data_IF_166038428524
#
_entry.id   IF_166038428524
#
_cell.length_a   1.000
_cell.length_b   1.000
_cell.length_c   1.000
_cell.angle_alpha   90.00
_cell.angle_beta   90.00
_cell.angle_gamma   90.00
#
_symmetry.space_group_name_H-M   'P 1'
#
loop_
_entity.id
_entity.type
_entity.pdbx_description
1 polymer ?
#
# COMPACT_ATOMS: atom_id res chain seq x y z
N UNK A 1 50.09 -60.09 -54.02
CA UNK A 1 48.76 -60.34 -53.50
C UNK A 1 49.32 -60.34 -51.90
N UNK A 2 49.24 -59.46 -50.97
CA UNK A 2 49.02 -59.65 -49.09
C UNK A 2 47.50 -59.29 -48.66
N UNK A 3 47.87 -60.88 -48.10
CA UNK A 3 46.31 -61.02 -47.42
C UNK A 3 46.44 -59.35 -46.23
N UNK A 4 44.94 -59.31 -46.38
CA UNK A 4 44.46 -58.33 -45.29
C UNK A 4 44.10 -59.54 -44.07
N UNK A 5 44.67 -59.11 -42.70
CA UNK A 5 44.32 -59.33 -41.54
C UNK A 5 43.16 -58.57 -41.20
N UNK A 6 42.12 -59.45 -40.80
CA UNK A 6 40.66 -58.84 -39.97
C UNK A 6 40.87 -58.94 -38.52
N UNK A 7 41.16 -57.62 -37.81
CA UNK A 7 41.09 -57.76 -36.74
C UNK A 7 39.51 -57.81 -36.15
N UNK A 8 39.74 -58.57 -35.31
CA UNK A 8 38.32 -58.91 -34.59
C UNK A 8 38.39 -58.39 -33.24
N UNK A 9 37.46 -56.70 -33.03
CA UNK A 9 38.02 -56.52 -31.89
C UNK A 9 36.79 -57.53 -30.24
N UNK A 10 37.33 -57.38 -29.59
CA UNK A 10 36.51 -58.04 -28.11
C UNK A 10 35.02 -57.70 -28.14
N UNK A 11 34.41 -58.50 -27.16
CA UNK A 11 33.03 -58.23 -27.12
C UNK A 11 32.78 -57.06 -25.74
N UNK A 12 32.43 -56.28 -25.95
CA UNK A 12 32.12 -55.53 -24.77
C UNK A 12 31.32 -55.96 -23.76
N UNK A 13 32.02 -56.05 -22.54
CA UNK A 13 31.07 -56.83 -21.22
C UNK A 13 29.91 -56.00 -20.45
N UNK A 14 28.69 -55.80 -21.09
CA UNK A 14 27.80 -55.36 -20.94
C UNK A 14 26.98 -55.53 -19.27
N UNK A 15 27.53 -56.82 -18.75
CA UNK A 15 27.17 -56.90 -17.49
C UNK A 15 27.76 -56.26 -16.64
N UNK A 16 29.17 -55.32 -16.44
CA UNK A 16 29.23 -55.00 -15.47
C UNK A 16 28.65 -53.85 -14.99
N UNK A 17 28.05 -52.98 -15.22
CA UNK A 17 27.29 -51.93 -14.62
C UNK A 17 26.00 -51.94 -13.85
N UNK A 18 25.24 -52.93 -14.30
CA UNK A 18 23.66 -53.04 -13.52
C UNK A 18 23.58 -53.32 -11.98
N UNK A 19 24.88 -53.86 -11.40
CA UNK A 19 24.84 -53.53 -9.87
C UNK A 19 24.72 -52.25 -9.42
N UNK A 20 25.68 -51.27 -10.14
CA UNK A 20 26.00 -50.02 -10.12
C UNK A 20 24.83 -49.05 -10.04
N UNK A 21 24.12 -49.03 -11.26
CA UNK A 21 22.58 -48.28 -11.29
C UNK A 21 21.47 -48.74 -10.35
N UNK A 22 21.65 -50.15 -10.05
CA UNK A 22 20.23 -50.87 -8.78
C UNK A 22 20.65 -50.10 -7.95
N UNK A 23 22.28 -49.86 -7.33
CA UNK A 23 22.64 -49.10 -6.19
C UNK A 23 22.07 -47.12 -6.25
N UNK A 24 22.61 -47.04 -7.37
CA UNK A 24 22.05 -45.64 -7.12
C UNK A 24 20.57 -45.21 -7.12
N UNK A 25 19.64 -46.07 -8.01
CA UNK A 25 18.42 -45.87 -7.57
C UNK A 25 17.78 -46.25 -6.22
N UNK A 26 18.75 -47.50 -5.72
CA UNK A 26 17.99 -47.67 -3.93
C UNK A 26 18.37 -46.09 -3.65
N UNK A 27 19.39 -45.65 -3.82
CA UNK A 27 20.10 -44.36 -2.94
C UNK A 27 18.84 -43.06 -3.18
N UNK A 28 18.81 -42.83 -4.50
CA UNK A 28 17.24 -42.21 -4.62
C UNK A 28 16.08 -42.43 -4.31
N UNK A 29 15.72 -43.45 -4.89
CA UNK A 29 14.81 -43.89 -4.13
C UNK A 29 14.51 -43.90 -2.42
N UNK A 30 15.93 -44.26 -1.61
CA UNK A 30 15.94 -43.85 -0.14
C UNK A 30 15.60 -41.84 0.14
N UNK A 31 16.46 -41.30 -0.66
CA UNK A 31 16.46 -40.18 -0.41
C UNK A 31 15.01 -39.69 -0.56
N UNK A 32 14.01 -40.02 -1.66
CA UNK A 32 12.88 -39.74 -1.86
C UNK A 32 11.64 -39.55 -1.04
N UNK A 33 11.98 -40.94 -0.40
CA UNK A 33 11.13 -41.76 1.33
C UNK A 33 11.65 -40.89 2.37
N UNK A 34 13.05 -40.60 2.43
CA UNK A 34 13.25 -39.55 3.36
C UNK A 34 13.01 -38.04 3.44
N UNK A 35 13.06 -37.54 2.01
CA UNK A 35 12.19 -36.60 1.60
C UNK A 35 10.85 -36.29 2.34
N UNK A 36 10.17 -37.49 1.73
CA UNK A 36 8.41 -37.57 1.73
C UNK A 36 8.25 -37.60 3.16
N UNK A 37 9.46 -38.17 4.23
CA UNK A 37 9.17 -38.05 5.32
C UNK A 37 8.82 -37.01 6.48
N UNK A 38 9.99 -35.92 5.47
CA UNK A 38 10.82 -35.52 5.79
C UNK A 38 9.74 -34.02 6.11
N UNK A 39 9.04 -34.12 4.52
CA UNK A 39 8.12 -33.43 4.01
C UNK A 39 6.68 -33.93 4.94
N UNK A 40 6.07 -35.04 5.33
CA UNK A 40 5.10 -35.23 5.84
C UNK A 40 4.97 -35.34 7.49
N UNK A 41 5.99 -35.77 8.05
CA UNK A 41 6.75 -35.40 9.37
C UNK A 41 6.81 -33.65 9.76
N UNK A 42 7.95 -33.04 9.48
CA UNK A 42 7.96 -31.68 9.15
C UNK A 42 6.90 -31.14 8.21
N UNK A 43 5.77 -31.16 9.26
CA UNK A 43 4.48 -30.21 9.02
C UNK A 43 4.82 -29.10 7.96
N UNK A 44 4.03 -28.65 6.79
CA UNK A 44 3.46 -27.76 6.81
C UNK A 44 3.53 -26.76 8.18
N UNK A 45 3.97 -26.42 9.30
CA UNK A 45 3.45 -25.41 10.06
C UNK A 45 2.84 -24.53 9.11
N UNK A 46 1.74 -24.39 9.34
CA UNK A 46 0.28 -23.52 8.62
C UNK A 46 1.02 -22.32 9.01
N UNK A 47 1.88 -21.48 8.50
CA UNK A 47 1.91 -19.77 8.39
C UNK A 47 0.67 -19.70 7.98
N UNK A 48 -0.33 -19.11 8.91
CA UNK A 48 -1.68 -18.87 8.79
C UNK A 48 -2.93 -19.52 9.97
N UNK A 49 -2.10 -20.15 10.53
CA UNK A 49 -3.04 -19.99 12.02
C UNK A 49 -3.08 -19.20 13.01
N UNK A 50 -2.33 -17.96 13.21
CA UNK A 50 -1.89 -17.56 13.74
C UNK A 50 -2.63 -17.57 15.21
N UNK A 51 -2.26 -17.38 16.25
CA UNK A 51 -2.82 -17.75 17.46
C UNK A 51 -2.61 -16.41 17.81
N UNK A 52 -3.41 -16.12 18.74
CA UNK A 52 -3.81 -14.60 19.03
C UNK A 52 -2.43 -13.44 19.25
N UNK A 53 -2.35 -13.02 18.54
CA UNK A 53 -1.17 -11.57 18.28
C UNK A 53 -0.78 -11.40 19.55
N UNK A 54 0.19 -11.46 19.83
CA UNK A 54 0.69 -10.93 21.53
C UNK A 54 0.60 -8.99 21.32
N UNK A 55 0.34 -8.70 22.32
CA UNK A 55 0.37 -6.94 22.01
C UNK A 55 2.14 -6.66 22.86
N UNK A 56 2.64 -5.62 21.63
CA UNK A 56 3.61 -5.50 21.96
C UNK A 56 4.23 -4.62 22.79
N UNK A 57 5.77 -4.77 23.59
CA UNK A 57 6.11 -4.12 24.43
C UNK A 57 5.87 -2.27 24.02
N UNK A 58 5.20 -1.87 24.96
CA UNK A 58 5.09 -0.27 24.33
C UNK A 58 5.91 0.71 24.70
N UNK A 59 7.55 0.34 25.24
CA UNK A 59 8.28 1.02 24.98
C UNK A 59 8.83 0.71 23.50
N UNK A 60 9.10 -0.15 23.43
CA UNK A 60 9.35 -0.83 21.82
C UNK A 60 8.62 -0.04 20.54
N UNK A 61 7.02 0.16 20.91
CA UNK A 61 6.40 -0.14 19.63
C UNK A 61 6.65 2.26 19.77
N UNK A 62 6.83 2.48 21.45
CA UNK A 62 7.00 4.17 21.62
C UNK A 62 8.54 4.18 20.80
N UNK A 63 9.46 3.42 20.84
CA UNK A 63 10.87 4.41 20.48
C UNK A 63 10.99 4.86 19.19
N UNK A 64 11.63 5.86 19.06
CA UNK A 64 12.26 6.60 17.56
C UNK A 64 12.37 5.35 16.70
N UNK A 65 11.53 5.34 15.39
CA UNK A 65 11.48 4.13 14.62
C UNK A 65 12.35 4.81 13.39
N UNK A 66 12.54 4.33 11.87
CA UNK A 66 13.06 4.95 10.94
C UNK A 66 12.86 6.19 10.66
N UNK A 67 11.20 6.54 10.36
CA UNK A 67 10.61 7.83 10.23
C UNK A 67 10.20 8.57 11.78
N UNK A 68 10.22 9.76 12.06
CA UNK A 68 9.81 10.59 12.84
C UNK A 68 8.25 10.26 12.93
N UNK A 69 7.80 10.18 14.18
CA UNK A 69 6.20 10.30 14.25
C UNK A 69 5.69 11.61 14.12
N UNK A 70 4.74 11.97 13.57
CA UNK A 70 4.18 13.27 12.92
C UNK A 70 2.79 12.69 13.81
N UNK A 71 2.45 13.79 14.38
CA UNK A 71 1.05 13.59 15.58
C UNK A 71 0.09 14.30 15.26
N UNK A 72 -1.06 13.76 15.21
CA UNK A 72 -2.59 14.51 14.63
C UNK A 72 -2.86 14.95 16.60
N UNK A 73 -3.02 16.02 16.84
CA UNK A 73 -3.88 16.21 18.06
C UNK A 73 -2.75 16.93 19.22
N UNK A 74 -3.02 16.66 20.33
CA UNK A 74 -1.90 17.73 21.11
C UNK A 74 -0.28 16.57 21.90
N UNK A 75 0.42 16.90 21.33
CA UNK A 75 1.70 16.29 21.79
C UNK A 75 1.82 15.44 23.09
N UNK A 76 1.01 15.96 24.34
CA UNK A 76 0.78 15.77 25.25
C UNK A 76 -0.26 14.80 25.58
N UNK A 77 -1.25 14.61 25.09
CA UNK A 77 -1.67 14.25 24.86
C UNK A 77 -1.88 12.34 25.91
N UNK A 78 -2.44 12.30 26.81
CA UNK A 78 -2.26 11.01 27.51
C UNK A 78 -2.40 9.59 26.76
N UNK A 79 -3.45 9.69 25.88
CA UNK A 79 -3.59 8.52 25.62
C UNK A 79 -3.03 8.55 23.94
N UNK A 80 -2.15 7.30 23.27
CA UNK A 80 -2.29 7.82 22.18
C UNK A 80 -2.35 6.30 21.47
N UNK A 81 -3.32 6.32 20.12
CA UNK A 81 -3.61 5.56 18.95
C UNK A 81 -2.47 6.08 18.16
N UNK A 82 -1.86 4.43 17.75
CA UNK A 82 -0.77 4.14 16.59
C UNK A 82 -1.84 3.76 15.38
N UNK A 83 -1.80 3.96 14.14
CA UNK A 83 -2.36 3.39 13.36
C UNK A 83 -1.11 3.28 12.14
N UNK A 84 -1.14 1.59 11.77
CA UNK A 84 -0.73 1.24 10.88
C UNK A 84 -1.35 1.16 9.80
N UNK A 85 -1.78 1.96 8.42
CA UNK A 85 -1.80 2.14 7.24
C UNK A 85 -1.18 2.25 5.86
N UNK A 86 -2.12 1.37 5.25
CA UNK A 86 -1.93 1.89 3.52
C UNK A 86 -3.00 3.02 2.98
N UNK A 87 -1.73 3.57 2.03
CA UNK A 87 -2.64 4.75 1.55
C UNK A 87 -3.42 4.33 0.00
N UNK A 88 -3.17 2.43 -0.27
CA UNK A 88 -4.22 1.95 -1.22
C UNK A 88 -5.54 1.17 -0.45
N UNK A 89 -5.35 1.08 0.87
CA UNK A 89 -5.70 0.16 1.57
C UNK A 89 -8.02 0.90 1.47
N UNK A 90 -8.39 0.19 1.44
CA UNK A 90 -9.75 0.81 1.09
C UNK A 90 -10.66 0.95 3.07
N UNK A 91 -10.29 0.42 3.41
CA UNK A 91 -10.80 0.16 5.10
C UNK A 91 -9.96 1.39 5.44
N UNK A 92 -8.80 1.59 5.48
CA UNK A 92 -8.10 2.98 5.83
C UNK A 92 -8.50 4.06 5.46
N UNK A 93 -8.96 3.63 4.34
CA UNK A 93 -9.52 5.52 3.41
C UNK A 93 -11.18 5.19 4.24
N UNK A 94 -12.23 4.35 4.73
CA UNK A 94 -13.24 4.20 5.43
C UNK A 94 -12.65 4.97 6.58
N UNK A 95 -11.64 3.99 7.31
CA UNK A 95 -11.60 4.47 8.70
C UNK A 95 -11.22 6.55 8.59
N UNK A 96 -10.28 7.08 7.41
CA UNK A 96 -9.68 8.42 7.70
C UNK A 96 -11.23 9.03 7.20
N UNK A 97 -12.09 8.99 6.67
CA UNK A 97 -13.19 9.38 5.84
C UNK A 97 -14.66 9.42 7.42
N UNK A 98 -14.74 8.21 7.70
CA UNK A 98 -15.58 7.96 7.99
C UNK A 98 -16.01 7.87 10.04
N UNK A 99 -14.80 7.38 10.36
CA UNK A 99 -14.34 7.44 11.54
C UNK A 99 -13.50 8.15 12.60
N UNK A 100 -12.17 8.46 11.84
CA UNK A 100 -11.46 9.82 12.31
C UNK A 100 -12.35 10.99 12.73
N UNK A 101 -13.02 11.37 11.56
CA UNK A 101 -13.42 12.87 12.06
C UNK A 101 -14.11 12.65 13.49
N UNK A 102 -15.07 11.67 13.91
CA UNK A 102 -15.71 11.56 14.80
C UNK A 102 -14.62 11.40 16.02
N UNK A 103 -13.90 10.63 16.49
CA UNK A 103 -12.36 10.65 16.74
C UNK A 103 -11.89 11.84 16.84
N UNK A 104 -11.94 12.92 15.96
CA UNK A 104 -11.10 14.28 16.50
C UNK A 104 -11.78 15.50 16.80
N UNK A 105 -13.59 15.26 16.90
CA UNK A 105 -14.18 15.61 17.81
C UNK A 105 -14.27 15.24 19.04
N UNK A 106 -14.18 13.93 19.49
CA UNK A 106 -14.94 13.25 20.70
C UNK A 106 -13.16 12.97 21.60
N UNK A 107 -12.19 13.49 21.11
CA UNK A 107 -11.09 12.76 22.06
C UNK A 107 -9.79 13.49 21.58
N UNK A 108 -9.61 14.02 20.66
CA UNK A 108 -7.98 14.19 19.83
C UNK A 108 -7.99 15.88 20.15
N UNK A 109 -8.89 16.80 19.68
CA UNK A 109 -9.22 18.38 19.79
C UNK A 109 -9.59 18.80 21.09
N UNK A 110 -9.99 17.82 21.94
CA UNK A 110 -9.93 18.33 23.66
C UNK A 110 -9.05 17.80 24.13
N UNK A 111 -7.74 17.09 23.64
CA UNK A 111 -6.28 16.67 23.52
C UNK A 111 -6.44 15.36 24.85
N UNK A 112 -7.28 14.31 24.76
CA UNK A 112 -7.35 13.35 25.21
C UNK A 112 -6.82 12.38 24.94
N UNK A 113 -6.67 12.38 23.62
CA UNK A 113 -6.18 11.48 22.56
C UNK A 113 -5.20 12.19 21.57
N UNK A 114 -3.96 11.31 21.50
CA UNK A 114 -3.52 12.02 20.12
C UNK A 114 -2.75 10.34 19.01
N UNK A 115 -3.48 10.99 17.62
CA UNK A 115 -3.37 9.64 16.72
C UNK A 115 -2.02 9.70 16.16
N UNK A 116 -0.92 8.34 15.92
CA UNK A 116 0.43 8.66 15.18
C UNK A 116 -0.09 7.78 14.35
N UNK A 117 0.07 8.11 13.07
CA UNK A 117 -0.03 7.60 11.71
C UNK A 117 1.03 7.01 11.22
N UNK A 118 1.65 5.51 10.55
CA UNK A 118 3.23 4.64 10.66
C UNK A 118 2.83 4.14 9.26
N UNK A 119 3.49 4.69 8.33
CA UNK A 119 3.31 3.67 7.03
C UNK A 119 2.96 2.44 6.45
N UNK A 120 2.32 1.71 5.78
CA UNK A 120 2.67 0.17 6.14
C UNK A 120 2.08 0.09 4.23
N UNK A 121 2.49 0.40 3.57
CA UNK A 121 2.52 0.51 2.54
C UNK A 121 2.29 -0.64 1.53
N UNK A 122 0.98 -1.48 1.15
CA UNK A 122 0.76 -2.76 0.78
C UNK A 122 1.39 -2.62 -0.93
N UNK A 123 1.38 -1.44 -1.54
CA UNK A 123 2.19 -1.45 -2.85
C UNK A 123 3.11 -0.33 -3.12
N UNK A 124 3.64 -0.43 -4.60
CA UNK A 124 4.72 0.79 -4.43
C UNK A 124 3.99 2.16 -5.10
N UNK A 125 2.68 2.28 -5.25
CA UNK A 125 1.66 3.62 -5.50
C UNK A 125 1.65 4.07 -3.85
N UNK A 126 1.24 3.04 -3.03
CA UNK A 126 0.80 3.56 -1.26
C UNK A 126 2.37 4.27 -1.21
N UNK A 127 3.40 3.62 -1.72
CA UNK A 127 4.86 4.22 -0.99
C UNK A 127 4.95 5.32 -1.74
N UNK A 128 4.65 5.97 -2.53
CA UNK A 128 4.52 7.36 -3.61
C UNK A 128 3.65 8.08 -3.11
N UNK A 129 2.44 7.69 -2.62
CA UNK A 129 1.48 8.50 -1.79
C UNK A 129 1.98 8.77 -0.64
N UNK A 130 2.85 8.16 0.34
CA UNK A 130 2.99 8.35 1.78
C UNK A 130 4.44 9.39 1.70
N UNK A 131 5.63 9.17 0.45
CA UNK A 131 6.35 9.72 -0.10
C UNK A 131 5.73 11.28 0.13
N UNK A 132 4.99 11.40 -0.80
CA UNK A 132 4.11 13.00 -1.00
C UNK A 132 3.60 13.79 -0.36
N UNK A 133 3.30 12.64 0.66
CA UNK A 133 2.80 13.20 2.64
C UNK A 133 3.55 13.89 3.08
N UNK A 134 4.71 13.23 3.29
CA UNK A 134 6.35 13.32 3.70
C UNK A 134 6.57 14.84 3.20
N UNK A 135 6.44 14.52 2.10
CA UNK A 135 7.52 15.74 1.32
C UNK A 135 6.11 16.95 1.18
N UNK A 136 5.12 17.12 1.95
CA UNK A 136 4.59 18.29 2.02
C UNK A 136 5.07 18.55 3.37
N UNK A 137 5.20 18.06 4.42
CA UNK A 137 6.17 18.41 5.57
C UNK A 137 4.74 18.22 6.66
N UNK A 138 5.48 18.46 8.07
CA UNK A 138 5.15 18.27 9.50
C UNK A 138 3.58 18.56 9.39
N UNK A 139 3.70 20.44 8.80
CA UNK A 139 2.22 20.85 9.25
C UNK A 139 0.91 20.59 7.83
N UNK A 140 1.70 19.85 6.96
CA UNK A 140 0.81 19.40 5.89
C UNK A 140 0.80 18.23 5.69
N UNK A 141 1.07 17.31 6.87
CA UNK A 141 0.90 15.88 6.53
C UNK A 141 -0.19 14.89 6.50
N UNK A 142 -1.07 15.60 7.90
CA UNK A 142 -2.61 15.08 7.85
C UNK A 142 -3.04 15.83 6.92
N UNK A 143 -3.38 17.02 6.60
CA UNK A 143 -4.37 17.37 5.51
C UNK A 143 -3.88 16.68 4.37
N UNK A 144 -2.65 16.69 3.29
CA UNK A 144 -2.57 15.72 2.38
C UNK A 144 -2.92 14.31 2.55
N UNK A 145 -2.41 13.36 3.84
CA UNK A 145 -2.83 12.02 3.94
C UNK A 145 -4.29 12.02 3.88
N UNK A 146 -5.26 13.09 4.46
CA UNK A 146 -6.69 13.24 4.12
C UNK A 146 -7.23 13.61 2.89
N UNK A 147 -6.60 14.12 2.33
CA UNK A 147 -6.64 14.50 0.74
C UNK A 147 -6.62 13.07 -0.21
N UNK A 148 -5.35 12.39 -0.07
CA UNK A 148 -5.18 11.24 -0.86
C UNK A 148 -6.32 10.09 -0.34
N UNK A 149 -6.77 9.73 1.23
CA UNK A 149 -7.92 9.07 1.02
C UNK A 149 -9.52 9.36 0.89
N UNK A 150 -9.64 10.56 1.05
CA UNK A 150 -10.57 11.22 0.48
C UNK A 150 -11.09 10.80 -1.18
N UNK A 151 -10.12 10.62 -1.88
CA UNK A 151 -10.10 10.57 -3.29
C UNK A 151 -9.25 9.58 -3.84
N UNK A 152 -9.35 8.58 -2.84
CA UNK A 152 -8.49 7.29 -3.20
C UNK A 152 -9.51 6.41 -3.97
N UNK A 153 -10.14 6.40 -4.60
CA UNK A 153 -10.82 5.94 -5.38
C UNK A 153 -10.80 6.20 -7.20
N UNK A 154 -10.44 7.53 -7.17
CA UNK A 154 -10.04 7.63 -8.29
C UNK A 154 -8.32 7.90 -8.63
N UNK A 155 -7.53 7.82 -7.19
CA UNK A 155 -6.07 7.46 -7.86
C UNK A 155 -5.40 6.34 -7.83
N UNK A 156 -5.94 5.66 -6.68
CA UNK A 156 -5.43 4.13 -6.11
C UNK A 156 -5.65 3.28 -7.46
N UNK A 157 -4.97 3.17 -8.58
CA UNK A 157 -5.75 2.59 -9.49
C UNK A 157 -4.57 1.57 -10.08
N UNK A 158 -4.23 0.71 -10.66
CA UNK A 158 -3.33 0.25 -11.14
C UNK A 158 -2.78 0.45 -12.42
N UNK A 159 -0.97 0.33 -12.18
CA UNK A 159 -0.58 0.73 -13.27
C UNK A 159 0.17 2.63 -13.46
N UNK A 160 0.42 3.04 -14.34
CA UNK A 160 1.09 4.29 -14.56
C UNK A 160 0.17 5.35 -14.29
N UNK A 161 -1.20 5.40 -14.48
CA UNK A 161 -2.61 6.03 -14.33
C UNK A 161 -2.42 6.51 -12.72
N UNK A 162 -2.36 5.85 -12.00
CA UNK A 162 -2.34 6.41 -10.71
C UNK A 162 -1.23 7.41 -10.19
N UNK A 163 0.01 7.21 -10.81
CA UNK A 163 1.30 8.34 -10.56
C UNK A 163 0.52 9.36 -11.15
N UNK A 164 -0.04 9.49 -12.07
CA UNK A 164 -0.54 10.96 -12.93
C UNK A 164 -1.18 11.29 -12.44
N UNK A 165 -2.34 10.61 -11.52
CA UNK A 165 -3.46 10.92 -10.56
C UNK A 165 -2.94 11.63 -9.28
N UNK A 166 -1.95 10.68 -9.00
CA UNK A 166 -1.11 11.52 -8.10
C UNK A 166 -0.67 12.61 -7.99
N UNK A 167 -0.20 13.18 -9.52
CA UNK A 167 0.39 14.29 -9.48
C UNK A 167 -0.50 15.15 -9.48
N UNK A 168 -2.01 14.97 -10.14
CA UNK A 168 -2.97 16.06 -10.09
C UNK A 168 -3.49 16.54 -8.49
N UNK A 169 -3.41 15.41 -7.57
CA UNK A 169 -3.79 15.67 -6.18
C UNK A 169 -2.46 16.68 -5.78
N UNK A 170 -1.22 16.37 -5.60
CA UNK A 170 0.06 16.99 -5.31
C UNK A 170 -0.18 18.62 -5.66
N UNK A 171 -0.52 18.86 -6.98
CA UNK A 171 -0.54 20.31 -7.66
C UNK A 171 -1.59 20.81 -6.79
N UNK A 172 -2.82 20.18 -6.46
CA UNK A 172 -3.39 20.99 -5.80
C UNK A 172 -3.23 21.14 -4.38
N UNK A 173 -2.54 20.40 -3.60
CA UNK A 173 -1.62 20.95 -2.55
C UNK A 173 -0.54 21.56 -2.86
N UNK A 174 -0.10 22.10 -3.81
CA UNK A 174 0.83 22.98 -3.93
C UNK A 174 2.06 22.43 -4.07
N UNK A 175 2.53 21.60 -4.70
CA UNK A 175 3.34 21.03 -5.60
C UNK A 175 3.56 21.18 -6.86
N UNK A 176 4.83 21.95 -7.54
CA UNK A 176 5.44 21.72 -8.83
C UNK A 176 5.73 20.15 -8.97
N UNK A 177 5.63 20.04 -10.51
CA UNK A 177 6.13 19.01 -11.13
C UNK A 177 7.60 18.84 -10.58
N UNK A 178 8.13 19.54 -10.65
CA UNK A 178 9.93 19.16 -10.14
C UNK A 178 9.99 18.91 -9.05
N UNK A 179 9.37 19.55 -7.70
CA UNK A 179 8.83 19.20 -6.44
C UNK A 179 8.24 17.83 -6.26
N UNK A 180 7.63 17.24 -6.93
CA UNK A 180 6.84 15.91 -7.31
C UNK A 180 7.67 15.16 -7.63
N UNK A 181 8.43 14.84 -8.75
CA UNK A 181 9.23 14.37 -9.52
C UNK A 181 10.33 13.99 -8.13
N UNK A 182 11.19 15.38 -7.91
CA UNK A 182 12.35 15.11 -6.90
C UNK A 182 12.02 14.69 -5.38
N UNK A 183 10.77 14.93 -4.78
CA UNK A 183 9.70 13.86 -3.94
C UNK A 183 9.84 11.96 -4.31
N UNK A 184 9.64 11.95 -5.28
CA UNK A 184 9.29 10.42 -5.82
C UNK A 184 10.79 9.63 -6.00
N UNK A 185 11.66 11.01 -6.25
CA UNK A 185 12.98 10.37 -6.45
C UNK A 185 14.09 10.11 -5.26
N UNK A 186 13.39 10.44 -4.14
CA UNK A 186 14.26 10.46 -2.75
C UNK A 186 13.87 9.02 -2.56
N UNK A 187 15.23 8.68 -2.31
CA UNK A 187 15.89 6.82 -2.31
C UNK A 187 15.73 6.88 -0.76
N UNK A 188 16.01 8.07 -0.09
CA UNK A 188 16.29 8.11 1.39
C UNK A 188 14.98 7.56 1.84
N UNK A 189 14.00 8.66 1.74
CA UNK A 189 13.18 8.81 1.60
C UNK A 189 12.14 7.57 1.96
N UNK A 190 12.35 6.37 0.17
CA UNK A 190 11.38 5.59 0.50
C UNK A 190 11.79 3.86 1.29
N UNK A 191 13.25 4.43 1.37
CA UNK A 191 13.57 3.32 2.12
C UNK A 191 13.41 3.45 3.74
N UNK A 192 13.43 4.36 4.52
CA UNK A 192 13.07 4.84 5.94
C UNK A 192 10.85 4.59 5.31
N UNK A 193 10.53 4.99 4.43
CA UNK A 193 9.04 4.29 4.57
C UNK A 193 8.91 2.38 4.54
N UNK A 194 9.19 2.02 3.97
CA UNK A 194 9.88 0.69 3.85
C UNK A 194 10.56 0.34 4.70
N UNK A 195 11.11 0.30 5.62
CA UNK A 195 11.72 0.03 6.73
C UNK A 195 10.37 -0.25 8.16
N UNK A 196 10.28 1.24 7.70
CA UNK A 196 8.99 1.10 8.52
C UNK A 196 7.71 0.06 8.77
N UNK A 197 7.81 -0.06 7.53
CA UNK A 197 6.58 -1.59 7.14
C UNK A 197 7.43 -2.72 7.51
N UNK A 198 8.29 -2.78 7.59
CA UNK A 198 9.46 -3.98 8.09
C UNK A 198 9.66 -3.94 9.46
N UNK A 199 9.73 -2.77 10.12
CA UNK A 199 9.84 -2.62 11.30
C UNK A 199 8.71 -3.40 12.36
N UNK A 200 7.26 -2.97 11.74
CA UNK A 200 6.03 -2.98 11.97
C UNK A 200 5.55 -4.56 11.99
N UNK A 201 5.75 -5.49 10.74
CA UNK A 201 5.90 -6.90 10.66
C UNK A 201 6.80 -7.53 11.29
N UNK A 202 7.94 -7.38 11.06
CA UNK A 202 8.85 -8.14 12.31
C UNK A 202 8.86 -8.16 13.99
N UNK A 203 8.27 -6.76 14.54
CA UNK A 203 8.71 -6.35 16.01
C UNK A 203 7.03 -6.48 16.33
N UNK A 204 5.89 -6.27 15.86
CA UNK A 204 4.92 -5.54 16.13
C UNK A 204 3.97 -6.93 15.54
N UNK A 205 4.28 -7.24 14.73
CA UNK A 205 3.44 -9.24 13.97
C UNK A 205 2.06 -7.82 13.31
N UNK A 206 2.71 -6.69 13.19
CA UNK A 206 1.55 -6.04 11.68
C UNK A 206 1.32 -6.58 10.54
N UNK A 207 0.21 -7.25 9.87
CA UNK A 207 0.23 -8.20 8.25
C UNK A 207 -1.38 -7.74 8.13
N UNK A 208 -1.53 -6.41 8.25
CA UNK A 208 -2.97 -6.31 7.54
C UNK A 208 -2.90 -4.75 7.80
N UNK A 209 -4.05 -4.06 7.16
CA UNK A 209 -4.46 -2.53 6.96
C UNK A 209 -5.50 -2.41 7.51
N UNK A 210 -5.87 -1.63 7.99
CA UNK A 210 -5.67 -1.25 9.08
C UNK A 210 -5.13 -1.97 10.55
N UNK A 211 -4.34 -1.43 11.21
CA UNK A 211 -3.86 -2.21 12.29
C UNK A 211 -3.80 -0.99 13.39
N UNK A 212 -4.18 -0.93 14.37
CA UNK A 212 -4.54 0.23 15.58
C UNK A 212 -3.97 -0.14 17.14
N UNK A 213 -3.07 0.10 17.44
CA UNK A 213 -2.73 0.41 19.38
C UNK A 213 -3.00 1.44 19.69
N UNK A 214 -3.95 0.98 20.94
CA UNK A 214 -4.30 2.01 22.11
C UNK A 214 -3.09 2.42 23.10
N UNK A 215 -2.52 2.97 23.99
CA UNK A 215 -1.32 2.31 24.72
C UNK A 215 -0.77 1.35 24.18
N UNK A 216 0.02 0.99 22.95
CA UNK A 216 0.40 -0.24 22.86
C UNK A 216 -0.55 -1.93 23.32
N UNK A 217 -1.88 -1.35 23.47
CA UNK A 217 -2.89 -2.97 23.19
C UNK A 217 -3.27 -2.66 21.90
N UNK A 218 -3.11 -3.91 20.93
CA UNK A 218 -3.92 -3.84 19.66
C UNK A 218 -5.37 -3.90 20.08
N UNK A 219 -6.04 -3.04 18.95
CA UNK A 219 -7.01 -2.87 19.20
C UNK A 219 -7.64 -4.04 18.20
N UNK A 220 -9.15 -4.96 18.38
CA UNK A 220 -9.78 -5.72 18.14
C UNK A 220 -11.42 -5.38 17.02
N UNK A 221 -11.47 -5.75 16.36
CA UNK A 221 -12.90 -5.84 16.04
C UNK A 221 -13.02 -5.05 14.26
N UNK A 222 -14.31 -4.59 14.07
CA UNK A 222 -13.71 -3.96 12.78
C UNK A 222 -13.52 -2.41 12.32
N UNK A 223 -12.93 -2.02 13.76
CA UNK A 223 -12.46 -0.57 13.55
C UNK A 223 -13.20 0.71 13.22
N UNK A 224 -14.75 0.15 14.09
CA UNK A 224 -15.94 1.27 13.85
C UNK A 224 -15.32 1.95 15.06
N UNK A 225 -16.16 3.28 15.46
CA UNK A 225 -16.28 4.28 16.73
C UNK A 225 -16.74 3.85 17.90
N UNK A 226 -17.35 2.77 17.92
CA UNK A 226 -17.47 1.95 18.86
C UNK A 226 -16.59 1.40 20.02
N UNK A 227 -15.35 1.02 18.80
CA UNK A 227 -14.40 0.13 18.98
C UNK A 227 -13.55 0.83 19.74
N UNK A 228 -13.07 2.09 19.18
CA UNK A 228 -12.75 2.78 19.57
C UNK A 228 -13.02 3.96 20.82
N UNK A 229 -14.55 3.84 21.00
CA UNK A 229 -14.85 4.66 22.44
C UNK A 229 -14.90 3.65 23.89
N UNK A 230 -14.96 1.71 23.11
CA UNK A 230 -14.71 1.14 24.60
C UNK A 230 -13.02 1.32 24.68
N UNK A 231 -12.11 0.84 23.63
CA UNK A 231 -11.04 1.24 24.11
C UNK A 231 -9.77 2.70 24.29
N UNK A 232 -11.10 3.36 24.30
CA UNK A 232 -10.11 4.68 24.83
C UNK A 232 -10.73 5.36 26.02
N UNK A 233 -11.97 4.25 26.64
CA UNK A 233 -12.47 4.47 27.74
C UNK A 233 -11.74 3.66 28.79
N UNK A 234 -11.85 2.38 28.24
CA UNK A 234 -10.74 1.49 28.95
C UNK A 234 -8.97 2.13 29.07
N UNK A 235 -8.69 3.16 28.43
CA UNK A 235 -7.21 3.85 28.51
C UNK A 235 -7.11 4.85 29.12
N UNK A 236 -8.81 4.93 29.98
CA UNK A 236 -9.20 6.40 30.73
C UNK A 236 -9.47 7.30 30.17
N UNK A 237 -9.83 7.75 28.89
CA UNK A 237 -10.63 8.65 28.53
C UNK A 237 -11.80 9.29 28.64
N UNK A 238 -13.11 10.10 29.04
CA UNK A 238 -13.61 10.43 29.54
C UNK A 238 -14.64 11.01 27.79
N UNK A 239 -15.32 10.54 27.82
CA UNK A 239 -15.65 11.86 26.07
C UNK A 239 -16.39 12.81 26.68
N UNK A 240 -15.67 13.81 25.53
CA UNK A 240 -16.74 15.12 25.76
C UNK A 240 -18.03 14.80 25.64
N UNK A 241 -18.81 15.06 26.69
CA UNK A 241 -19.99 15.20 27.00
C UNK A 241 -21.04 15.73 25.98
N UNK A 242 -21.60 15.48 24.79
CA UNK A 242 -22.54 16.15 23.83
C UNK A 242 -21.41 16.72 23.25
N UNK A 243 -21.01 16.18 21.71
CA UNK A 243 -20.40 16.55 20.95
C UNK A 243 -21.69 15.92 19.77
N UNK A 244 -22.51 16.84 19.62
CA UNK A 244 -23.65 16.42 17.79
C UNK A 244 -22.27 16.24 16.74
N UNK A 245 -22.56 15.02 16.25
CA UNK A 245 -21.96 14.85 15.01
C UNK A 245 -22.09 16.55 14.01
N UNK A 246 -20.75 16.87 13.23
CA UNK A 246 -21.00 17.99 12.52
C UNK A 246 -22.04 18.15 11.80
N UNK A 247 -22.86 18.42 12.22
CA UNK A 247 -24.08 18.86 11.13
C UNK A 247 -23.41 19.55 9.95
N UNK A 248 -22.92 18.30 8.79
CA UNK A 248 -22.31 19.17 7.46
C UNK A 248 -21.43 19.91 7.36
N UNK A 249 -20.02 19.15 6.84
CA UNK A 249 -19.35 19.61 6.10
C UNK A 249 -20.11 19.77 5.02
N UNK A 250 -20.75 20.56 4.83
CA UNK A 250 -21.23 20.72 3.08
C UNK A 250 -20.32 20.64 2.42
N UNK A 251 -20.96 19.64 1.25
CA UNK A 251 -20.10 19.17 -0.05
C UNK A 251 -19.94 20.98 -0.61
N UNK A 252 -18.81 21.22 -1.46
CA UNK A 252 -18.62 22.54 -1.87
C UNK A 252 -19.40 22.56 -2.82
N UNK A 253 -20.17 23.90 -3.05
CA UNK A 253 -21.15 24.10 -3.53
C UNK A 253 -21.27 23.78 -4.95
N UNK A 254 -21.94 23.09 -5.28
CA UNK A 254 -21.63 22.66 -7.15
C UNK A 254 -21.66 23.58 -7.59
N UNK A 255 -20.43 24.35 -8.26
CA UNK A 255 -20.12 25.40 -9.20
C UNK A 255 -21.60 25.68 -9.97
N UNK A 256 -22.65 26.91 -9.12
CA UNK A 256 -23.48 27.08 -10.35
C UNK A 256 -22.96 26.73 -11.82
N UNK A 257 -24.37 25.93 -12.21
CA UNK A 257 -24.04 25.71 -12.99
C UNK A 257 -24.62 26.77 -14.42
N UNK A 258 -23.68 27.66 -15.53
CA UNK A 258 -24.19 28.17 -16.37
C UNK A 258 -25.41 28.26 -17.06
N UNK A 259 -26.03 29.57 -16.92
CA UNK A 259 -27.65 29.23 -17.59
C UNK A 259 -27.23 28.42 -18.98
N UNK A 260 -28.02 27.50 -19.36
CA UNK A 260 -28.20 27.19 -21.22
C UNK A 260 -28.55 28.10 -21.97
N UNK A 261 -27.07 28.57 -22.57
CA UNK A 261 -27.74 28.97 -24.23
C UNK A 261 -28.50 28.15 -24.91
N UNK A 262 -29.19 28.67 -25.52
CA UNK A 262 -30.68 27.92 -25.75
C UNK A 262 -29.51 27.27 -27.64
N UNK A 263 -30.50 26.27 -27.97
CA UNK A 263 -29.03 25.72 -29.10
C UNK A 263 -29.23 26.81 -30.57
N UNK A 264 -28.02 26.84 -30.75
CA UNK A 264 -27.44 27.88 -31.91
C UNK A 264 -28.55 26.32 -33.13
N UNK A 265 -28.62 27.70 -34.40
CA UNK A 265 -29.43 26.91 -35.00
C UNK A 265 -28.70 26.70 -36.56
N UNK A 266 -29.23 25.40 -36.52
CA UNK A 266 -28.24 24.62 -37.58
C UNK A 266 -27.98 25.15 -38.75
N UNK A 267 -26.73 24.73 -39.21
CA UNK A 267 -26.20 25.47 -40.99
C UNK A 267 -26.80 24.14 -42.03
N UNK A 268 -27.50 25.03 -42.68
CA UNK A 268 -28.28 24.51 -44.07
C UNK A 268 -27.42 23.66 -44.93
N UNK A 269 -28.01 22.58 -45.28
CA UNK A 269 -27.15 21.80 -45.81
C UNK A 269 -27.00 21.49 -47.24
N UNK A 270 -26.92 22.99 -47.99
CA UNK A 270 -27.09 22.99 -49.77
C UNK A 270 -25.71 23.72 -50.29
N UNK A 271 -24.82 23.14 -50.15
CA UNK A 271 -23.07 23.73 -51.10
C UNK A 271 -22.56 22.06 -50.86
N UNK A 272 -22.30 21.64 -52.45
CA UNK A 272 -21.69 20.56 -52.74
C UNK A 272 -20.01 20.83 -52.47
N UNK A 273 -19.15 19.80 -52.32
CA UNK A 273 -17.94 19.94 -51.89
C UNK A 273 -16.89 19.72 -52.72
N UNK A 274 -16.06 20.95 -52.74
CA UNK A 274 -15.14 21.19 -53.94
C UNK A 274 -13.64 20.75 -53.79
N UNK A 275 -12.87 19.65 -54.36
CA UNK A 275 -12.03 18.70 -54.06
C UNK A 275 -10.84 19.51 -53.89
N UNK A 276 -9.98 19.41 -53.50
CA UNK A 276 -8.21 20.11 -53.54
C UNK A 276 -7.83 19.34 -54.32
N UNK A 277 -7.35 20.09 -55.13
CA UNK A 277 -5.95 19.92 -56.37
C UNK A 277 -4.74 19.40 -55.71
N UNK A 278 -4.22 18.33 -56.14
CA UNK A 278 -2.68 17.84 -56.00
C UNK A 278 -1.68 18.67 -56.11
N UNK A 279 -0.94 18.96 -55.58
CA UNK A 279 0.29 19.74 -56.14
C UNK A 279 1.50 18.84 -57.06
N UNK A 280 1.46 19.44 -58.47
CA UNK A 280 2.45 18.69 -59.12
C UNK A 280 3.69 18.97 -58.69
N UNK A 281 4.15 17.59 -59.09
CA UNK A 281 5.83 17.06 -58.74
C UNK A 281 7.10 18.19 -59.52
N UNK A 282 8.40 18.54 -58.71
CA UNK A 282 9.18 19.01 -58.94
C UNK A 282 10.36 17.83 -59.95
N UNK A 283 11.10 18.50 -60.84
CA UNK A 283 12.21 17.39 -61.18
C UNK A 283 13.73 17.65 -60.62
N UNK A 284 14.13 16.89 -60.65
CA UNK A 284 15.29 16.91 -60.51
C UNK A 284 16.38 17.88 -61.21
N UNK A 285 17.73 18.39 -60.16
CA UNK A 285 19.02 18.49 -60.79
C UNK A 285 20.05 18.22 -59.46
#
# INVERSE_FOLDING_TARGET
MPSGKMSSSPPRDEHSLRPVWLAIIGVIAAAAVAAGIIYYRGGFDKAGAGGPKKDPDVAELMAPGPLEDIILGKPDAPITIVEYASMTCPHCAQFHTAVLPQLNTKYIDNGQAKLILREFPLDGLAVAAFMLARCAGPDRYYPMVGALFETQDTWAVPGAEGKDKLLVIARQAGFSKEKFDQCLADKELFNKIVAVRQRANEKFQVDSTPSFFVNGKRMKGDHQLKDFDEALAAAGAKPAANVSPPEGQATPPATAAAPAEGPAPSPDASKPAEAPAQPEGTPAQ
#
